data_IF_251051504604
#
_entry.id   IF_251051504604
#
_cell.length_a   1.000
_cell.length_b   1.000
_cell.length_c   1.000
_cell.angle_alpha   90.00
_cell.angle_beta   90.00
_cell.angle_gamma   90.00
#
_symmetry.space_group_name_H-M   'P 1'
#
loop_
_entity.id
_entity.type
_entity.pdbx_description
1 polymer ?
#
# COMPACT_ATOMS: atom_id res chain seq x y z
N UNK A 1 -31.86 1.22 4.38
CA UNK A 1 -31.15 0.09 4.59
C UNK A 1 -30.03 -0.26 4.22
N UNK A 2 -28.21 0.44 4.10
CA UNK A 2 -27.56 0.41 3.68
C UNK A 2 -26.60 -1.04 4.20
N UNK A 3 -26.65 -2.09 3.02
CA UNK A 3 -25.91 -3.41 3.47
C UNK A 3 -24.49 -2.96 3.37
N UNK A 4 -24.14 -3.31 4.28
CA UNK A 4 -22.93 -3.30 4.98
C UNK A 4 -21.88 -4.01 4.21
N UNK A 5 -21.07 -2.64 3.29
CA UNK A 5 -20.05 -3.87 2.39
C UNK A 5 -18.95 -4.10 3.37
N UNK A 6 -18.67 -3.94 4.64
CA UNK A 6 -17.85 -4.28 5.46
C UNK A 6 -17.61 -5.88 5.35
N UNK A 7 -18.36 -6.56 5.94
CA UNK A 7 -18.70 -8.11 6.29
C UNK A 7 -17.81 -8.66 5.05
N UNK A 8 -18.18 -8.36 3.81
CA UNK A 8 -17.70 -9.33 2.69
C UNK A 8 -16.61 -8.74 1.90
N UNK A 9 -16.25 -7.11 2.59
CA UNK A 9 -14.78 -6.90 2.06
C UNK A 9 -13.89 -7.68 2.96
N UNK A 10 -14.50 -7.58 4.20
CA UNK A 10 -13.36 -8.46 5.48
C UNK A 10 -13.23 -9.52 4.97
N UNK A 11 -14.13 -10.31 4.19
CA UNK A 11 -14.79 -11.91 4.08
C UNK A 11 -13.16 -11.78 2.58
N UNK A 12 -12.94 -11.28 1.67
CA UNK A 12 -12.83 -10.89 0.50
C UNK A 12 -11.10 -10.37 0.97
N UNK A 13 -11.04 -9.74 1.93
CA UNK A 13 -9.81 -8.96 1.96
C UNK A 13 -8.76 -10.11 3.19
N UNK A 14 -9.29 -10.95 3.57
CA UNK A 14 -8.94 -12.30 4.79
C UNK A 14 -7.94 -12.60 3.47
N UNK A 15 -7.80 -13.41 2.39
CA UNK A 15 -6.70 -14.14 1.59
C UNK A 15 -6.20 -12.48 1.07
N UNK A 16 -6.03 -11.45 1.25
CA UNK A 16 -5.56 -10.82 1.01
C UNK A 16 -4.71 -9.85 2.05
N UNK A 17 -4.73 -10.14 3.33
CA UNK A 17 -4.04 -9.61 4.17
C UNK A 17 -2.50 -10.14 4.55
N UNK A 18 -1.55 -9.51 4.47
CA UNK A 18 -0.18 -9.63 4.53
C UNK A 18 0.20 -9.94 6.19
N UNK A 19 0.74 -10.88 6.19
CA UNK A 19 1.96 -11.24 7.40
C UNK A 19 3.14 -11.62 6.86
N UNK A 20 3.56 -10.80 8.07
CA UNK A 20 5.52 -11.03 8.05
C UNK A 20 5.90 -12.26 7.93
N UNK A 21 6.61 -13.11 6.86
CA UNK A 21 7.54 -13.91 6.86
C UNK A 21 9.04 -14.04 7.76
N UNK A 22 9.58 -12.67 8.04
CA UNK A 22 10.44 -12.57 9.22
C UNK A 22 10.46 -11.49 9.69
N UNK A 23 11.06 -11.18 10.75
CA UNK A 23 11.38 -10.01 11.65
C UNK A 23 11.45 -8.72 10.83
N UNK A 24 10.97 -7.20 10.83
CA UNK A 24 11.19 -6.59 9.98
C UNK A 24 12.93 -5.93 10.56
N UNK A 25 13.60 -5.55 9.06
CA UNK A 25 14.86 -4.88 9.21
C UNK A 25 14.67 -3.75 9.54
N UNK A 26 16.37 -3.15 9.81
CA UNK A 26 16.35 -1.59 9.89
C UNK A 26 16.00 -0.55 8.72
N UNK A 27 16.05 -1.12 7.79
CA UNK A 27 15.45 -0.42 6.54
C UNK A 27 14.31 0.20 6.47
N UNK A 28 13.22 -0.75 7.04
CA UNK A 28 11.82 -1.22 7.22
C UNK A 28 11.43 -0.47 8.46
N UNK A 29 12.23 -0.03 9.76
CA UNK A 29 11.84 1.04 10.65
C UNK A 29 12.30 1.97 10.24
N UNK A 30 12.81 2.44 10.08
CA UNK A 30 13.64 3.76 9.23
C UNK A 30 12.57 4.64 8.46
N UNK A 31 11.88 3.17 7.44
CA UNK A 31 10.92 3.72 6.40
C UNK A 31 9.19 4.18 7.52
N UNK A 32 9.50 3.40 8.65
CA UNK A 32 8.69 3.34 8.95
C UNK A 32 8.42 5.04 10.00
N UNK A 33 9.59 5.62 10.52
CA UNK A 33 9.77 6.65 11.31
C UNK A 33 9.52 7.60 10.00
N UNK A 34 10.28 7.73 9.00
CA UNK A 34 9.69 8.78 8.37
C UNK A 34 8.40 8.79 8.02
N UNK A 35 7.82 7.54 7.42
CA UNK A 35 6.53 8.25 7.17
C UNK A 35 5.49 8.43 8.19
N UNK A 36 5.91 8.20 9.76
CA UNK A 36 5.07 8.83 10.76
C UNK A 36 5.46 10.41 10.94
N UNK A 37 6.16 11.18 10.55
CA UNK A 37 6.55 12.35 10.33
C UNK A 37 5.10 12.94 9.31
N UNK A 38 4.44 12.25 8.35
CA UNK A 38 3.22 12.70 7.68
C UNK A 38 1.66 11.95 8.44
N UNK A 39 0.58 12.52 8.66
CA UNK A 39 -0.50 12.63 8.92
C UNK A 39 -0.75 11.47 7.62
N UNK A 40 -0.95 9.72 7.73
CA UNK A 40 -1.45 9.08 6.55
C UNK A 40 -2.38 7.70 7.48
N UNK A 41 -3.53 7.64 7.14
CA UNK A 41 -4.56 6.23 7.12
C UNK A 41 -4.52 5.57 6.15
N UNK A 42 -3.50 5.82 4.70
CA UNK A 42 -3.76 5.19 3.55
C UNK A 42 -2.45 4.91 3.23
N UNK A 43 -1.78 4.02 2.80
CA UNK A 43 -0.41 4.42 1.69
C UNK A 43 -0.62 2.76 0.85
N UNK A 44 0.05 3.76 -0.01
CA UNK A 44 0.06 2.89 -1.26
C UNK A 44 2.06 2.26 -1.31
N UNK A 45 2.56 1.26 -1.64
CA UNK A 45 3.55 0.86 -1.96
C UNK A 45 4.07 0.69 -3.55
N UNK A 46 4.07 1.34 -3.99
CA UNK A 46 4.61 1.32 -5.76
C UNK A 46 5.37 0.76 -6.47
N UNK A 47 5.54 -0.39 -7.39
CA UNK A 47 6.89 -0.97 -7.55
C UNK A 47 7.59 0.02 -8.79
N UNK A 48 8.73 0.15 -8.71
CA UNK A 48 8.81 1.02 -9.93
C UNK A 48 9.41 0.16 -11.06
N UNK A 49 10.24 -0.87 -11.10
CA UNK A 49 10.05 -1.93 -11.90
C UNK A 49 8.64 -3.23 -12.32
N UNK A 50 8.75 -3.07 -13.72
CA UNK A 50 7.83 -3.80 -14.52
C UNK A 50 8.04 -5.44 -13.14
N UNK A 51 7.64 -6.04 -13.24
CA UNK A 51 7.04 -7.42 -12.62
C UNK A 51 7.37 -7.26 -10.79
N UNK A 52 7.66 -6.02 -10.68
CA UNK A 52 8.29 -6.18 -9.07
C UNK A 52 7.13 -6.45 -8.05
N UNK A 53 6.98 -6.83 -7.05
CA UNK A 53 6.45 -6.74 -5.70
C UNK A 53 6.99 -6.09 -4.73
N UNK A 54 5.64 -5.44 -4.35
CA UNK A 54 5.99 -4.67 -2.98
C UNK A 54 5.34 -5.48 -1.62
N UNK A 55 4.94 -6.77 -1.88
CA UNK A 55 3.99 -7.31 -0.73
C UNK A 55 4.65 -7.45 0.82
N UNK A 56 5.97 -8.48 0.49
CA UNK A 56 6.83 -8.70 1.77
C UNK A 56 6.97 -7.40 2.42
N UNK A 57 7.56 -6.35 1.69
CA UNK A 57 7.62 -4.75 2.25
C UNK A 57 6.69 -4.32 3.18
N UNK A 58 5.26 -4.28 2.45
CA UNK A 58 4.22 -3.88 3.12
C UNK A 58 3.64 -4.96 4.06
N UNK A 59 4.31 -6.12 4.40
CA UNK A 59 3.85 -7.25 5.47
C UNK A 59 4.82 -6.57 6.50
N UNK A 60 6.04 -6.60 6.26
CA UNK A 60 6.78 -5.96 7.16
C UNK A 60 6.68 -4.26 7.91
N UNK A 61 6.41 -3.79 7.25
CA UNK A 61 5.78 -2.31 7.29
C UNK A 61 4.85 -2.39 8.34
N UNK A 62 3.87 -2.82 8.22
CA UNK A 62 2.67 -3.14 8.70
C UNK A 62 3.22 -4.03 10.29
N UNK A 63 3.98 -4.89 10.11
CA UNK A 63 4.51 -5.67 11.46
C UNK A 63 5.18 -4.03 12.20
N UNK A 64 6.01 -3.70 11.82
CA UNK A 64 6.50 -2.59 12.29
C UNK A 64 5.21 -1.61 13.25
N UNK A 65 4.42 -1.12 12.25
CA UNK A 65 3.81 -0.64 12.88
C UNK A 65 2.64 -0.97 14.53
N UNK A 66 2.45 -2.49 13.90
CA UNK A 66 1.48 -2.91 14.79
C UNK A 66 1.80 -3.31 16.29
N UNK A 67 3.63 -3.34 15.96
CA UNK A 67 4.47 -3.24 17.53
C UNK A 67 4.36 -1.62 17.89
N UNK A 68 4.56 -0.87 17.31
CA UNK A 68 4.84 0.32 18.08
C UNK A 68 3.38 1.29 18.24
N UNK A 69 2.12 0.88 17.84
CA UNK A 69 1.42 1.49 18.30
C UNK A 69 0.00 0.66 18.53
N UNK A 70 -0.90 1.12 19.69
CA UNK A 70 -2.16 0.19 19.94
C UNK A 70 -2.97 0.13 18.81
N UNK A 71 -2.62 0.43 17.64
CA UNK A 71 -3.63 0.94 16.33
C UNK A 71 -3.48 -0.60 15.42
N UNK A 72 -4.87 -0.82 14.56
CA UNK A 72 -4.63 -1.89 13.71
C UNK A 72 -4.04 -1.36 12.64
N UNK A 73 -2.99 -1.61 12.57
CA UNK A 73 -2.16 -1.48 10.67
C UNK A 73 -2.13 -2.80 10.42
N UNK A 74 -2.93 -2.89 9.33
CA UNK A 74 -3.19 -3.61 8.12
C UNK A 74 -2.50 -3.87 6.44
N UNK A 75 -1.79 -4.53 5.85
CA UNK A 75 -1.52 -4.83 4.66
C UNK A 75 -2.08 -5.60 3.86
N UNK A 76 -2.64 -4.93 2.99
CA UNK A 76 -3.09 -5.50 1.78
C UNK A 76 -2.53 -6.02 0.75
N UNK A 77 -2.65 -6.91 0.00
CA UNK A 77 -1.61 -7.30 -1.35
C UNK A 77 -2.85 -7.48 -2.48
N UNK A 78 -2.18 -6.47 -3.73
CA UNK A 78 -2.88 -6.46 -5.17
C UNK A 78 -2.23 -7.48 -5.96
N UNK A 79 -1.75 -8.31 -6.16
CA UNK A 79 -1.51 -8.82 -7.05
C UNK A 79 -1.37 -8.64 -8.95
N UNK A 80 -3.02 -8.62 -8.85
CA UNK A 80 -3.48 -8.26 -10.60
C UNK A 80 -5.09 -7.23 -9.82
N UNK A 81 -5.48 -6.37 -10.27
CA UNK A 81 -6.69 -5.48 -10.23
C UNK A 81 -7.50 -6.51 -11.65
N UNK A 82 -8.64 -6.42 -11.61
CA UNK A 82 -9.77 -6.05 -12.40
C UNK A 82 -10.44 -4.41 -11.97
N UNK A 83 -11.11 -4.27 -12.76
CA UNK A 83 -12.23 -3.29 -12.67
C UNK A 83 -13.08 -3.14 -11.18
N UNK A 84 -13.66 -4.12 -10.58
CA UNK A 84 -14.41 -4.35 -9.81
C UNK A 84 -13.94 -4.41 -8.34
N UNK A 85 -12.72 -4.92 -8.54
CA UNK A 85 -11.62 -5.11 -7.64
C UNK A 85 -11.29 -3.74 -7.45
N UNK A 86 -10.88 -3.11 -8.06
CA UNK A 86 -10.06 -1.99 -7.87
C UNK A 86 -10.88 -0.98 -7.30
N UNK A 87 -12.45 -0.56 -8.29
CA UNK A 87 -13.32 0.35 -7.61
C UNK A 87 -13.37 -0.02 -6.02
N UNK A 88 -13.73 -1.47 -5.56
CA UNK A 88 -14.30 -1.70 -4.48
C UNK A 88 -12.99 -1.96 -3.53
N UNK A 89 -11.95 -1.46 -3.65
CA UNK A 89 -10.72 -1.74 -2.97
C UNK A 89 -10.68 -0.08 -2.13
N UNK A 90 -10.79 1.10 -3.52
CA UNK A 90 -10.61 2.23 -3.76
C UNK A 90 -11.84 2.97 -3.21
N UNK A 91 -13.14 2.58 -2.81
CA UNK A 91 -14.34 2.64 -2.19
C UNK A 91 -14.32 2.35 -0.59
N UNK A 92 -13.67 1.19 -0.44
CA UNK A 92 -13.07 1.19 1.16
C UNK A 92 -12.07 1.81 1.72
N UNK A 93 -11.11 1.64 0.76
CA UNK A 93 -10.33 3.13 1.63
C UNK A 93 -10.37 4.15 1.84
N UNK A 94 -11.49 4.76 0.41
CA UNK A 94 -12.04 6.34 1.28
C UNK A 94 -13.14 6.15 1.92
N UNK A 95 -13.55 4.86 2.42
CA UNK A 95 -14.54 5.07 3.58
C UNK A 95 -13.88 4.58 5.18
N UNK A 96 -12.83 4.00 4.73
CA UNK A 96 -11.88 4.05 5.94
C UNK A 96 -11.41 5.19 6.18
N UNK A 97 -10.92 6.16 4.89
CA UNK A 97 -10.38 7.45 5.58
C UNK A 97 -11.25 8.13 5.83
N UNK A 98 -12.81 7.96 5.65
CA UNK A 98 -13.74 8.94 6.45
C UNK A 98 -14.26 8.53 8.17
N UNK A 99 -13.56 7.19 8.09
CA UNK A 99 -13.77 6.81 9.25
C UNK A 99 -15.09 5.75 9.57
N UNK A 100 -15.69 5.45 8.11
CA UNK A 100 -17.36 5.19 8.79
C UNK A 100 -16.84 3.30 8.70
N UNK A 101 -17.37 2.62 9.53
CA UNK A 101 -17.64 1.61 10.34
C UNK A 101 -15.86 0.48 10.41
N UNK A 102 -15.05 1.42 10.74
CA UNK A 102 -13.74 0.88 11.19
C UNK A 102 -13.06 1.57 12.15
N UNK A 103 -12.45 0.67 12.95
CA UNK A 103 -11.34 1.76 13.92
C UNK A 103 -10.64 2.83 14.04
N UNK A 104 -11.09 3.90 14.38
CA UNK A 104 -10.73 5.29 14.01
C UNK A 104 -8.99 5.08 14.49
N UNK A 105 -8.37 4.44 13.94
CA UNK A 105 -6.43 4.55 14.36
C UNK A 105 -6.39 3.03 13.61
N UNK A 106 -7.42 2.96 12.78
CA UNK A 106 -6.93 1.74 11.30
C UNK A 106 -5.82 2.44 10.47
N UNK A 107 -4.86 1.77 10.38
CA UNK A 107 -4.15 2.28 9.21
C UNK A 107 -3.67 1.19 8.64
N UNK A 108 -4.10 1.10 6.68
CA UNK A 108 -3.99 0.49 5.54
C UNK A 108 -2.61 0.53 5.07
N UNK A 109 -1.76 -0.38 4.85
CA UNK A 109 -0.52 0.06 3.46
C UNK A 109 -1.40 -0.98 2.78
N UNK A 110 -0.99 -0.87 1.44
CA UNK A 110 -1.63 -1.55 0.21
C UNK A 110 -0.27 -1.83 -0.50
N UNK A 111 0.33 -3.46 -1.34
CA UNK A 111 0.80 -3.40 -1.77
C UNK A 111 0.20 -3.53 -3.56
N UNK A 112 0.03 -2.69 -4.34
CA UNK A 112 -0.13 -2.63 -5.69
C UNK A 112 0.90 -3.25 -6.69
N UNK A 113 0.37 -3.59 -7.95
CA UNK A 113 0.50 -4.22 -9.07
C UNK A 113 1.83 -2.85 -9.65
N UNK A 114 2.85 -3.69 -10.33
CA UNK A 114 3.38 -2.47 -11.06
C UNK A 114 2.46 -1.32 -12.42
N UNK A 115 2.19 -0.35 -11.60
CA UNK A 115 1.55 0.78 -12.47
C UNK A 115 1.69 0.46 -14.34
N UNK A 116 2.86 0.15 -14.26
CA UNK A 116 2.95 -0.37 -15.80
C UNK A 116 2.44 -1.34 -16.45
N UNK A 117 2.26 -1.90 -15.88
CA UNK A 117 1.87 -3.75 -16.18
C UNK A 117 0.55 -3.86 -15.85
N UNK A 118 -0.21 -3.07 -14.84
CA UNK A 118 -1.58 -2.65 -14.72
C UNK A 118 -1.77 -1.64 -14.06
N UNK A 119 -2.19 -0.59 -15.07
CA UNK A 119 -2.56 0.73 -15.26
C UNK A 119 -4.01 1.09 -13.74
N UNK A 120 -4.69 -0.40 -13.37
CA UNK A 120 -5.84 -0.02 -12.44
C UNK A 120 -5.50 0.06 -11.11
N UNK A 121 -3.76 -0.01 -11.28
CA UNK A 121 -3.41 0.26 -9.57
C UNK A 121 -3.25 1.45 -9.42
N UNK A 122 -3.34 2.62 -10.43
CA UNK A 122 -3.04 3.99 -10.74
C UNK A 122 -4.06 4.62 -9.87
N UNK A 123 -5.40 3.44 -10.24
CA UNK A 123 -7.05 3.94 -9.35
C UNK A 123 -6.48 3.92 -8.28
N UNK A 124 -5.82 2.82 -7.13
CA UNK A 124 -6.20 2.88 -6.07
C UNK A 124 -4.89 3.47 -5.13
N UNK A 125 -3.52 3.90 -5.92
CA UNK A 125 -2.72 4.93 -5.32
C UNK A 125 -3.00 6.69 -5.22
N UNK A 126 -4.38 6.50 -6.07
CA UNK A 126 -5.15 8.09 -6.32
C UNK A 126 -6.44 7.73 -4.82
N UNK A 127 -6.61 7.17 -4.42
CA UNK A 127 -7.36 6.89 -3.11
C UNK A 127 -6.91 6.81 -2.14
N UNK A 128 -5.63 6.95 -2.21
CA UNK A 128 -4.36 6.68 -0.55
C UNK A 128 -4.06 7.80 -0.35
N UNK A 129 -3.80 8.23 1.16
CA UNK A 129 -3.24 9.19 1.12
C UNK A 129 -1.69 9.51 1.00
N UNK A 130 -1.36 8.13 0.76
CA UNK A 130 0.58 8.33 0.28
C UNK A 130 0.62 7.37 -0.31
N UNK A 131 1.74 7.78 -1.16
CA UNK A 131 2.56 6.83 -2.06
C UNK A 131 4.34 6.57 -1.42
N UNK A 132 4.85 5.06 -1.39
CA UNK A 132 6.25 5.42 -1.30
C UNK A 132 6.27 4.31 -2.60
N UNK A 133 7.59 5.09 -3.50
CA UNK A 133 7.94 4.40 -4.61
C UNK A 133 9.00 3.25 -3.75
N UNK A 134 9.27 2.04 -4.39
CA UNK A 134 9.92 0.77 -3.91
C UNK A 134 10.35 0.58 -5.60
N UNK A 135 11.91 0.65 -5.29
CA UNK A 135 12.76 0.42 -6.10
C UNK A 135 13.86 -0.37 -5.71
N UNK A 136 13.63 -1.26 -6.56
CA UNK A 136 14.39 -2.70 -6.54
C UNK A 136 16.00 -2.30 -6.78
N UNK A 137 17.42 -2.57 -6.58
CA UNK A 137 18.75 -2.22 -6.44
C UNK A 137 18.66 -3.87 -7.62
N UNK A 138 19.48 -2.97 -8.55
CA UNK A 138 19.88 -3.31 -10.20
C UNK A 138 18.35 -4.10 -10.85
N UNK A 139 17.50 -3.51 -10.89
CA UNK A 139 16.49 -4.11 -11.63
C UNK A 139 15.82 -3.15 -11.69
N UNK A 140 15.45 -1.96 -11.21
CA UNK A 140 14.68 -0.83 -11.79
C UNK A 140 16.04 -0.09 -12.48
N UNK A 141 15.24 0.09 -13.68
CA UNK A 141 15.11 1.49 -14.74
C UNK A 141 14.84 2.58 -14.15
N UNK A 142 15.86 3.30 -14.47
CA UNK A 142 15.41 5.34 -13.86
C UNK A 142 14.24 5.50 -14.88
N UNK A 143 14.04 5.37 -16.27
CA UNK A 143 13.24 5.42 -17.01
C UNK A 143 11.93 4.64 -16.92
N UNK A 144 11.67 3.78 -16.03
CA UNK A 144 10.52 2.66 -15.55
C UNK A 144 9.89 3.58 -13.85
N UNK A 145 11.15 3.95 -13.21
CA UNK A 145 10.80 4.73 -12.14
C UNK A 145 10.53 5.88 -12.36
N UNK A 146 10.52 6.60 -13.28
CA UNK A 146 9.87 8.20 -13.69
C UNK A 146 9.10 7.98 -14.30
N UNK A 147 8.13 7.14 -15.23
CA UNK A 147 7.27 7.08 -15.39
C UNK A 147 6.00 6.33 -14.62
N UNK A 148 6.54 5.53 -13.90
CA UNK A 148 5.45 5.83 -12.47
C UNK A 148 5.37 6.44 -12.07
N UNK A 149 6.56 7.67 -11.41
CA UNK A 149 5.85 8.78 -10.83
C UNK A 149 5.01 9.49 -11.91
N UNK A 150 4.76 9.57 -13.05
CA UNK A 150 4.06 10.32 -13.59
C UNK A 150 2.92 10.06 -13.94
N UNK A 151 2.46 8.64 -13.79
CA UNK A 151 0.89 8.13 -14.15
C UNK A 151 0.68 8.13 -12.70
N UNK A 152 1.02 7.71 -11.71
CA UNK A 152 0.67 7.91 -10.17
C UNK A 152 0.52 9.58 -10.20
N UNK A 153 1.50 10.23 -10.03
CA UNK A 153 1.33 11.71 -9.48
C UNK A 153 2.46 12.51 -8.60
N UNK A 154 3.08 12.98 -9.03
CA UNK A 154 4.39 13.60 -8.11
C UNK A 154 4.26 13.89 -6.51
N UNK A 155 3.15 14.51 -6.92
CA UNK A 155 2.61 14.82 -5.22
C UNK A 155 2.19 13.55 -4.04
N UNK A 156 1.67 12.53 -4.95
CA UNK A 156 1.28 11.25 -4.18
C UNK A 156 2.45 10.69 -3.21
N UNK A 157 3.98 11.02 -3.88
CA UNK A 157 4.83 10.38 -3.27
C UNK A 157 5.55 10.90 -2.08
N UNK A 158 5.56 10.39 -1.01
CA UNK A 158 6.23 11.17 0.44
C UNK A 158 7.37 10.55 0.74
N UNK A 159 8.00 9.46 -0.53
CA UNK A 159 9.52 8.90 -0.57
C UNK A 159 9.38 7.55 -1.52
N UNK A 160 10.85 7.59 -1.15
CA UNK A 160 11.56 6.03 -1.95
C UNK A 160 11.93 5.43 -1.15
N UNK A 161 12.13 4.12 -1.34
CA UNK A 161 13.15 2.92 -0.62
C UNK A 161 13.53 2.36 -1.76
N UNK A 162 14.86 1.86 -1.37
CA UNK A 162 15.86 1.12 -2.34
C UNK A 162 15.38 -0.27 -1.25
N UNK A 163 14.87 -1.21 -2.63
CA UNK A 163 14.91 -2.58 -1.71
C UNK A 163 15.73 -3.61 -2.34
N UNK A 164 16.35 -4.24 -0.95
CA UNK A 164 17.63 -5.35 -1.77
C UNK A 164 17.16 -6.57 -1.64
N UNK A 165 18.05 -7.32 -2.19
CA UNK A 165 17.09 -9.26 -2.87
C UNK A 165 17.88 -9.77 -1.60
#
# INVERSE_FOLDING_TARGET
MAESVLPELAKKMGDRVLLPEAPPSKECQQLWFMLAKSRWRSLALVPAEEGGSTAELAASLAEVGRQLRDGAVTALNLPHLDYITASGIADAIAAAGRGEGVPQNLQIIVAIPPVLDDPLGVAVAHVVDAAVLCVRMGQARMKSARKTIELVGRERFVGSILLRP
#
